data_IF_427049195994
#
_entry.id   IF_427049195994
#
_cell.length_a   1.000
_cell.length_b   1.000
_cell.length_c   1.000
_cell.angle_alpha   90.00
_cell.angle_beta   90.00
_cell.angle_gamma   90.00
#
_symmetry.space_group_name_H-M   'P 1'
#
loop_
_entity.id
_entity.type
_entity.pdbx_description
1 polymer ?
#
# COMPACT_ATOMS: atom_id res chain seq x y z
N UNK A 1 4.93 12.59 -2.02
CA UNK A 1 4.09 13.08 -1.50
C UNK A 1 3.05 14.22 -2.53
N UNK A 2 1.50 14.18 -3.09
CA UNK A 2 1.22 14.93 -4.19
C UNK A 2 -0.61 15.54 -3.34
N UNK A 3 -0.21 16.44 -3.98
CA UNK A 3 -1.57 17.71 -2.85
C UNK A 3 -2.91 17.23 -3.94
N UNK A 4 -4.16 17.11 -3.33
CA UNK A 4 -5.27 16.36 -3.81
C UNK A 4 -5.68 17.60 -4.51
N UNK A 5 -6.41 17.25 -5.75
CA UNK A 5 -7.05 17.81 -7.04
C UNK A 5 -6.26 18.61 -7.62
N UNK A 6 -4.73 18.63 -7.73
CA UNK A 6 -4.18 19.29 -8.88
C UNK A 6 -4.46 18.29 -10.25
N UNK A 7 -4.73 19.29 -11.19
CA UNK A 7 -4.83 18.41 -12.68
C UNK A 7 -3.50 17.94 -13.03
N UNK A 8 -1.96 18.06 -12.42
CA UNK A 8 -0.97 17.59 -13.14
C UNK A 8 -0.65 16.33 -12.27
N UNK A 9 -0.94 15.86 -10.92
CA UNK A 9 -1.15 14.86 -10.74
C UNK A 9 -1.93 13.94 -10.83
N UNK A 10 -3.28 14.02 -11.37
CA UNK A 10 -4.19 13.11 -12.33
C UNK A 10 -3.69 13.15 -13.71
N UNK A 11 -2.96 14.00 -14.05
CA UNK A 11 -2.48 13.45 -15.47
C UNK A 11 -1.37 12.91 -15.52
N UNK A 12 0.09 14.01 -15.21
CA UNK A 12 1.30 13.34 -15.22
C UNK A 12 1.66 12.38 -14.30
N UNK A 13 1.08 12.32 -13.06
CA UNK A 13 1.36 10.69 -12.26
C UNK A 13 0.65 9.73 -12.67
N UNK A 14 -0.25 9.84 -13.21
CA UNK A 14 -1.06 8.66 -14.03
C UNK A 14 -0.26 8.31 -14.99
N UNK A 15 0.66 9.08 -15.94
CA UNK A 15 1.30 9.01 -17.10
C UNK A 15 2.22 8.06 -16.79
N UNK A 16 3.40 8.65 -15.54
CA UNK A 16 4.31 7.99 -15.01
C UNK A 16 4.19 7.05 -14.54
N UNK A 17 2.98 6.77 -13.87
CA UNK A 17 2.78 5.20 -13.01
C UNK A 17 2.31 3.92 -14.41
N UNK A 18 1.85 4.41 -15.02
CA UNK A 18 1.32 3.70 -16.42
C UNK A 18 2.95 3.41 -16.94
N UNK A 19 3.98 3.88 -17.46
CA UNK A 19 4.65 3.64 -17.75
C UNK A 19 5.49 2.63 -16.91
N UNK A 20 6.04 3.16 -15.51
CA UNK A 20 6.53 2.52 -14.73
C UNK A 20 5.94 0.99 -14.68
N UNK A 21 4.31 1.10 -14.48
CA UNK A 21 4.22 -0.49 -15.00
C UNK A 21 4.23 -1.08 -16.01
N UNK A 22 4.69 -0.22 -17.44
CA UNK A 22 4.84 -1.28 -18.74
C UNK A 22 5.99 -1.65 -18.26
N UNK A 23 7.43 -0.89 -18.20
CA UNK A 23 8.31 -0.99 -17.91
C UNK A 23 8.86 -2.85 -16.80
N UNK A 24 7.94 -2.23 -15.98
CA UNK A 24 8.24 -3.24 -14.79
C UNK A 24 6.94 -3.78 -13.87
N UNK A 25 6.35 -4.76 -14.61
CA UNK A 25 4.93 -5.34 -14.13
C UNK A 25 5.35 -5.97 -13.22
N UNK A 26 6.08 -6.26 -11.79
CA UNK A 26 6.03 -6.73 -11.16
C UNK A 26 5.85 -5.54 -10.17
N UNK A 27 6.06 -4.38 -9.69
CA UNK A 27 6.07 -3.04 -9.86
C UNK A 27 5.11 -2.71 -8.70
N UNK A 28 5.01 -3.01 -7.44
CA UNK A 28 4.07 -2.82 -6.47
C UNK A 28 3.92 -1.35 -6.33
N UNK A 29 3.02 -0.41 -6.91
CA UNK A 29 3.27 1.16 -6.67
C UNK A 29 1.87 1.44 -6.39
N UNK A 30 1.59 2.47 -5.60
CA UNK A 30 0.49 2.60 -5.05
C UNK A 30 0.16 4.49 -4.54
N UNK A 31 -0.22 5.28 -5.31
CA UNK A 31 -0.58 6.60 -4.63
C UNK A 31 -0.98 6.90 -3.65
N UNK A 32 -0.45 7.63 -2.77
CA UNK A 32 -0.82 7.91 -1.34
C UNK A 32 -0.82 9.50 -1.45
N UNK A 33 -2.26 10.15 -1.00
CA UNK A 33 -2.28 11.83 -1.26
C UNK A 33 -1.98 11.92 -0.11
N UNK A 34 -1.43 12.92 0.93
CA UNK A 34 -1.46 13.57 2.07
C UNK A 34 -2.17 15.00 1.96
N UNK A 35 -3.22 15.28 2.73
CA UNK A 35 -4.08 16.01 2.69
C UNK A 35 -4.82 16.64 4.14
N UNK A 36 -4.73 17.43 4.37
CA UNK A 36 -5.29 17.89 5.98
C UNK A 36 -7.12 17.47 6.18
N UNK A 37 -7.14 17.62 4.67
CA UNK A 37 -8.91 17.52 4.50
C UNK A 37 -9.24 15.71 4.29
N UNK A 38 -8.40 15.23 3.78
CA UNK A 38 -8.50 13.57 3.64
C UNK A 38 -8.27 12.84 4.90
N UNK A 39 -8.99 11.38 4.96
CA UNK A 39 -8.96 10.97 5.92
C UNK A 39 -7.81 9.99 6.33
N UNK A 40 -7.36 10.22 7.18
CA UNK A 40 -6.10 9.22 8.04
C UNK A 40 -6.09 7.45 7.08
N UNK A 41 -7.79 7.43 7.66
CA UNK A 41 -8.29 6.10 7.29
C UNK A 41 -7.60 5.80 5.28
N UNK A 42 -7.87 6.54 4.76
CA UNK A 42 -7.71 6.42 3.33
C UNK A 42 -6.58 6.01 2.60
N UNK A 43 -5.28 6.90 3.48
CA UNK A 43 -4.07 6.92 3.37
C UNK A 43 -3.52 5.11 3.84
N UNK A 44 -4.41 4.67 4.99
CA UNK A 44 -3.83 3.77 5.78
C UNK A 44 -4.26 2.68 4.97
N UNK A 45 -5.33 2.51 4.43
CA UNK A 45 -6.41 1.06 3.12
C UNK A 45 -5.52 1.33 2.25
N UNK A 46 -4.85 2.53 1.56
CA UNK A 46 -3.68 2.23 0.42
C UNK A 46 -2.65 1.48 0.79
N UNK A 47 -1.98 2.20 2.04
CA UNK A 47 -0.99 1.41 1.98
C UNK A 47 -1.18 -0.06 3.06
N UNK A 48 -2.15 -0.73 3.45
CA UNK A 48 -2.62 -1.89 3.83
C UNK A 48 -3.08 -2.83 2.72
N UNK A 49 -3.46 -2.02 1.26
CA UNK A 49 -3.55 -2.89 0.14
C UNK A 49 -2.29 -2.63 -0.41
N UNK A 50 -1.17 -2.45 -0.52
CA UNK A 50 -0.36 -2.56 -1.27
C UNK A 50 0.76 -3.41 -0.22
N UNK A 51 0.58 -3.79 0.82
CA UNK A 51 1.17 -4.55 1.61
C UNK A 51 1.15 -5.77 1.34
N UNK A 52 -0.94 -5.94 1.15
CA UNK A 52 -1.38 -7.27 0.96
C UNK A 52 -1.14 -7.80 -0.30
N UNK A 53 -0.82 -6.98 -1.65
CA UNK A 53 -0.35 -7.19 -2.42
C UNK A 53 1.04 -7.99 -2.96
N UNK A 54 2.15 -7.28 -1.83
CA UNK A 54 3.17 -7.56 -1.76
C UNK A 54 3.82 -8.99 -0.90
N UNK A 55 2.85 -9.00 0.42
CA UNK A 55 3.04 -10.16 0.62
C UNK A 55 2.64 -11.30 -0.41
N UNK A 56 1.15 -11.37 -0.64
CA UNK A 56 0.36 -12.20 -2.11
C UNK A 56 1.85 -12.40 -3.14
N UNK A 57 2.27 -11.47 -3.68
CA UNK A 57 3.17 -12.12 -4.43
C UNK A 57 4.79 -12.76 -4.36
N UNK A 58 4.94 -11.78 -3.09
CA UNK A 58 6.00 -12.81 -2.41
C UNK A 58 5.80 -14.81 -2.12
N UNK A 59 4.41 -14.75 -1.70
CA UNK A 59 4.00 -16.24 -1.88
C UNK A 59 3.99 -16.81 -2.81
N UNK A 60 3.53 -16.44 -4.08
CA UNK A 60 3.68 -16.59 -5.50
C UNK A 60 4.86 -17.06 -5.74
N UNK A 61 5.90 -16.52 -5.59
CA UNK A 61 7.61 -16.31 -5.33
C UNK A 61 8.27 -17.60 -4.60
N UNK A 62 7.49 -18.27 -3.41
CA UNK A 62 8.26 -19.17 -2.87
C UNK A 62 7.10 -20.06 -2.20
N UNK A 63 7.34 -21.39 -2.64
CA UNK A 63 6.51 -22.48 -2.24
C UNK A 63 6.59 -22.69 -1.25
N UNK A 64 6.01 -22.01 -0.43
CA UNK A 64 5.77 -21.80 1.43
C UNK A 64 4.99 -22.60 1.90
N UNK A 65 5.55 -23.36 2.75
CA UNK A 65 5.53 -24.00 4.34
C UNK A 65 4.04 -23.85 4.96
N UNK A 66 3.09 -24.03 5.27
CA UNK A 66 1.97 -23.90 5.91
C UNK A 66 2.26 -22.50 7.31
N UNK A 67 3.12 -22.98 7.95
CA UNK A 67 3.54 -22.20 8.97
C UNK A 67 4.42 -21.03 8.40
N UNK A 68 5.03 -20.63 7.49
CA UNK A 68 5.40 -19.27 6.88
C UNK A 68 3.76 -18.48 6.81
N UNK A 69 2.95 -18.99 6.11
CA UNK A 69 1.50 -18.44 5.74
C UNK A 69 1.18 -17.89 7.01
N UNK A 70 1.14 -18.58 7.89
CA UNK A 70 0.35 -18.88 9.59
C UNK A 70 1.64 -17.30 10.49
N UNK A 71 2.60 -17.36 10.05
CA UNK A 71 3.34 -16.25 10.53
C UNK A 71 3.55 -14.99 10.04
N UNK A 72 3.11 -14.66 8.67
CA UNK A 72 2.67 -13.49 8.24
C UNK A 72 1.78 -13.49 8.12
N UNK A 73 0.72 -13.84 8.43
CA UNK A 73 -1.08 -13.21 8.86
C UNK A 73 -0.87 -13.18 10.30
N UNK A 74 -0.30 -13.09 11.40
CA UNK A 74 0.08 -12.97 12.72
C UNK A 74 0.81 -11.87 12.29
N UNK A 75 1.98 -11.23 11.68
CA UNK A 75 2.69 -10.61 11.18
C UNK A 75 2.02 -9.09 10.68
N UNK A 76 1.17 -8.89 10.00
CA UNK A 76 0.43 -8.22 9.44
C UNK A 76 -0.94 -8.31 9.86
N UNK A 77 -1.34 -9.02 11.41
CA UNK A 77 -2.65 -8.45 12.25
C UNK A 77 -2.09 -7.51 13.03
N UNK A 78 -0.76 -7.78 13.76
CA UNK A 78 0.12 -6.95 14.31
C UNK A 78 0.61 -5.62 14.01
N UNK A 79 0.91 -5.51 12.43
CA UNK A 79 0.84 -4.46 11.88
C UNK A 79 -0.05 -3.15 11.64
N UNK A 80 -1.11 -3.62 11.17
CA UNK A 80 -2.71 -3.27 11.27
C UNK A 80 -2.82 -3.07 12.91
N UNK A 81 -2.85 -3.58 13.55
CA UNK A 81 -3.19 -3.30 14.86
C UNK A 81 -2.22 -2.26 15.50
N UNK A 82 -1.11 -2.24 15.33
CA UNK A 82 -0.14 -1.22 15.52
C UNK A 82 -0.43 0.28 14.97
N UNK A 83 -0.88 0.06 13.77
CA UNK A 83 -1.20 1.43 12.63
C UNK A 83 -2.66 1.72 13.31
N UNK A 84 -3.29 0.97 13.76
CA UNK A 84 -4.95 1.32 14.30
C UNK A 84 -4.79 1.61 15.52
N UNK A 85 -4.07 1.48 16.79
CA UNK A 85 -3.40 1.93 17.81
C UNK A 85 -2.72 3.45 17.84
N UNK A 86 -2.44 3.85 16.88
CA UNK A 86 -1.28 5.31 16.54
C UNK A 86 -2.56 6.59 16.63
N UNK A 87 -3.62 5.70 16.02
CA UNK A 87 -5.29 6.73 16.14
C UNK A 87 -5.26 7.45 17.64
N UNK A 88 -5.10 6.63 18.68
CA UNK A 88 -5.68 7.49 19.72
C UNK A 88 -4.74 8.44 20.14
N UNK A 89 -3.67 8.70 19.41
CA UNK A 89 -2.97 9.18 20.24
C UNK A 89 -3.21 11.05 20.12
N UNK A 90 -4.24 11.76 18.97
CA UNK A 90 -4.75 13.14 18.73
C UNK A 90 -6.38 12.79 18.32
#
# INVERSE_FOLDING_TARGET
>A
MQPFACLPNHITGKGMMQELRRRYPRANIVAVDYDPGASEVNQLNRIKLMLSVAFKNLEDSSLTSEESLKYKDRMLEDIFEEVAAAKDKH
#
